data_IF_251782363329
#
_entry.id   IF_251782363329
#
_cell.length_a   1.000
_cell.length_b   1.000
_cell.length_c   1.000
_cell.angle_alpha   90.00
_cell.angle_beta   90.00
_cell.angle_gamma   90.00
#
_symmetry.space_group_name_H-M   'P 1'
#
loop_
_entity.id
_entity.type
_entity.pdbx_description
1 polymer ?
#
# COMPACT_ATOMS: atom_id res chain seq x y z
N UNK A 1 9.23 -3.70 -11.61
CA UNK A 1 9.21 -2.11 -12.21
C UNK A 1 10.33 -1.93 -12.86
N UNK A 2 10.32 -2.84 -14.05
CA UNK A 2 11.28 -2.98 -14.63
C UNK A 2 12.23 -2.19 -15.61
N UNK A 3 11.72 -1.09 -16.19
CA UNK A 3 12.21 -0.07 -16.80
C UNK A 3 12.70 0.79 -15.89
N UNK A 4 12.15 1.31 -14.97
CA UNK A 4 12.73 2.24 -13.57
C UNK A 4 14.34 1.63 -13.45
N UNK A 5 14.41 -0.03 -13.38
CA UNK A 5 15.87 -0.34 -13.19
C UNK A 5 16.74 -0.46 -13.57
N UNK A 6 16.31 -0.18 -15.11
CA UNK A 6 17.21 0.12 -16.49
C UNK A 6 17.59 1.37 -16.34
N UNK A 7 16.54 2.56 -16.40
CA UNK A 7 17.19 3.98 -16.02
C UNK A 7 17.72 3.96 -15.04
N UNK A 8 17.61 3.48 -13.73
CA UNK A 8 18.63 3.73 -12.36
C UNK A 8 19.99 2.83 -12.98
N UNK A 9 19.86 1.88 -13.56
CA UNK A 9 21.25 1.65 -14.29
C UNK A 9 22.17 2.67 -14.84
N UNK A 10 21.93 3.27 -15.99
CA UNK A 10 22.35 4.08 -16.42
C UNK A 10 22.56 5.44 -15.87
N UNK A 11 21.50 5.99 -14.59
CA UNK A 11 21.47 7.18 -13.52
C UNK A 11 22.83 6.89 -12.70
N UNK A 12 22.56 5.32 -11.95
CA UNK A 12 24.19 5.13 -11.59
C UNK A 12 25.56 5.35 -12.16
N UNK A 13 25.71 4.95 -13.53
CA UNK A 13 26.74 4.58 -14.51
C UNK A 13 27.12 6.48 -14.59
N UNK A 14 26.27 7.05 -14.47
CA UNK A 14 26.22 8.77 -14.50
C UNK A 14 26.90 9.44 -13.28
N UNK A 15 27.02 8.64 -12.14
CA UNK A 15 27.03 9.00 -10.98
C UNK A 15 25.91 9.54 -9.66
N UNK A 16 25.14 9.69 -11.07
CA UNK A 16 23.57 9.76 -9.78
C UNK A 16 23.04 8.78 -9.05
N UNK A 17 22.09 9.62 -8.53
CA UNK A 17 21.69 8.71 -7.18
C UNK A 17 19.91 8.36 -8.22
N UNK A 18 19.70 7.00 -7.75
CA UNK A 18 18.74 6.42 -7.88
C UNK A 18 17.09 6.58 -7.75
N UNK A 19 16.59 6.59 -8.80
CA UNK A 19 15.10 7.48 -8.19
C UNK A 19 14.17 6.13 -7.45
N UNK A 20 13.30 6.69 -6.84
CA UNK A 20 12.23 5.70 -6.40
C UNK A 20 10.45 6.34 -7.41
N UNK A 21 9.68 5.30 -7.16
CA UNK A 21 8.45 6.08 -7.63
C UNK A 21 7.49 5.00 -6.55
N UNK A 22 6.68 5.43 -6.26
CA UNK A 22 5.35 4.86 -5.79
C UNK A 22 3.92 4.80 -6.79
N UNK A 23 3.58 3.87 -6.98
CA UNK A 23 2.22 3.74 -7.80
C UNK A 23 0.77 3.15 -6.73
N UNK A 24 -0.33 4.46 -6.67
CA UNK A 24 -1.08 4.31 -6.37
C UNK A 24 -2.63 4.09 -7.76
N UNK A 25 -3.19 2.76 -7.81
CA UNK A 25 -4.25 2.39 -8.52
C UNK A 25 -5.63 2.32 -7.84
N UNK A 26 -7.03 3.09 -8.11
CA UNK A 26 -7.76 3.26 -7.75
C UNK A 26 -8.77 2.94 -8.67
N UNK A 27 -9.82 2.08 -9.10
CA UNK A 27 -11.13 1.99 -9.76
C UNK A 27 -12.09 2.86 -9.24
N UNK A 28 -13.37 3.77 -9.76
CA UNK A 28 -14.56 4.28 -9.37
C UNK A 28 -14.63 5.30 -10.24
N UNK A 29 -15.89 5.72 -10.27
CA UNK A 29 -16.89 6.82 -10.53
C UNK A 29 -15.93 8.07 -10.71
N UNK A 30 -15.84 9.04 -11.60
CA UNK A 30 -15.18 10.30 -11.15
C UNK A 30 -15.90 11.40 -12.53
N UNK A 31 -15.72 12.58 -12.21
CA UNK A 31 -16.29 13.64 -13.60
C UNK A 31 -15.23 14.11 -14.34
N UNK A 32 -15.59 14.10 -15.71
CA UNK A 32 -14.58 14.58 -16.62
C UNK A 32 -14.66 16.33 -16.38
N UNK A 33 -13.84 17.11 -16.72
CA UNK A 33 -14.05 18.29 -16.74
C UNK A 33 -13.21 19.11 -17.93
N UNK A 34 -13.20 20.16 -18.26
CA UNK A 34 -12.21 21.09 -18.55
C UNK A 34 -12.06 22.34 -18.06
N UNK A 35 -10.50 22.33 -17.77
CA UNK A 35 -10.42 23.49 -16.50
C UNK A 35 -9.29 24.71 -17.35
N UNK A 36 -9.80 25.94 -17.36
CA UNK A 36 -8.96 26.74 -17.93
C UNK A 36 -9.77 28.05 -18.26
N UNK A 37 -8.78 28.82 -19.23
CA UNK A 37 -9.65 30.13 -19.91
C UNK A 37 -9.35 30.12 -21.35
N UNK A 38 -9.55 31.06 -22.23
CA UNK A 38 -9.69 31.12 -23.65
C UNK A 38 -8.38 30.34 -24.08
N UNK A 39 -7.64 30.65 -23.86
CA UNK A 39 -6.22 30.99 -24.31
C UNK A 39 -5.59 29.21 -23.97
N UNK A 40 -6.17 28.62 -22.79
CA UNK A 40 -5.47 27.00 -22.29
C UNK A 40 -6.67 26.21 -21.17
N UNK A 41 -6.92 25.38 -21.99
CA UNK A 41 -7.73 24.18 -21.80
C UNK A 41 -7.51 22.83 -21.32
N UNK A 42 -7.05 22.82 -20.01
CA UNK A 42 -6.98 21.22 -19.86
C UNK A 42 -7.89 20.66 -19.45
N UNK A 43 -8.22 19.31 -19.95
CA UNK A 43 -8.38 18.18 -19.27
C UNK A 43 -8.39 17.10 -18.23
N UNK A 44 -9.64 17.36 -17.23
CA UNK A 44 -8.60 17.39 -15.92
C UNK A 44 -10.38 16.16 -15.55
N UNK A 45 -9.82 15.15 -14.57
CA UNK A 45 -11.04 14.39 -14.00
C UNK A 45 -10.65 14.98 -12.31
N UNK A 46 -11.91 14.53 -11.99
CA UNK A 46 -12.29 14.88 -10.82
C UNK A 46 -12.97 14.36 -9.79
N UNK A 47 -13.04 13.78 -8.45
CA UNK A 47 -13.37 12.95 -8.07
C UNK A 47 -13.20 11.87 -7.05
N UNK A 48 -13.84 11.36 -6.37
CA UNK A 48 -12.88 10.61 -4.55
C UNK A 48 -12.69 9.79 -5.60
N UNK A 49 -12.61 8.77 -6.29
CA UNK A 49 -11.97 8.09 -7.19
C UNK A 49 -10.20 8.15 -7.51
N UNK A 50 -10.14 9.54 -7.88
CA UNK A 50 -8.76 10.11 -8.15
C UNK A 50 -8.01 10.75 -6.93
N UNK A 51 -8.99 11.53 -5.66
CA UNK A 51 -8.27 11.91 -4.87
C UNK A 51 -7.92 10.29 -4.19
N UNK A 52 -8.66 8.89 -4.09
CA UNK A 52 -8.38 8.05 -3.29
C UNK A 52 -7.10 7.27 -4.42
N UNK A 53 -6.87 7.38 -5.70
CA UNK A 53 -5.82 6.72 -6.31
C UNK A 53 -4.17 7.55 -5.89
N UNK A 54 -4.65 9.09 -5.71
CA UNK A 54 -3.39 10.02 -4.91
C UNK A 54 -2.94 9.62 -3.98
N UNK A 55 -3.89 9.35 -2.63
CA UNK A 55 -3.81 8.84 -1.45
C UNK A 55 -3.17 7.51 -1.31
N UNK A 56 -3.51 6.46 -2.53
CA UNK A 56 -3.21 5.36 -2.42
C UNK A 56 -1.17 5.06 -2.61
N UNK A 57 -1.26 6.16 -3.30
CA UNK A 57 0.10 6.68 -4.03
C UNK A 57 1.18 6.93 -2.61
N UNK A 58 0.59 8.11 -2.17
CA UNK A 58 1.31 8.36 -0.84
C UNK A 58 1.64 7.49 0.06
N UNK A 59 0.57 6.50 0.48
CA UNK A 59 0.40 5.37 1.38
C UNK A 59 1.69 4.71 0.93
N UNK A 60 2.22 4.75 -0.55
CA UNK A 60 3.63 3.84 -1.09
C UNK A 60 4.40 3.66 0.31
N UNK A 61 4.67 4.72 0.09
CA UNK A 61 5.79 5.04 0.91
C UNK A 61 6.13 5.13 2.38
N UNK A 62 5.00 5.08 2.93
CA UNK A 62 4.68 4.62 4.39
C UNK A 62 4.59 2.72 4.57
N UNK A 63 4.08 2.60 3.82
CA UNK A 63 3.96 0.83 4.17
C UNK A 63 5.30 0.41 3.09
N UNK A 64 6.40 1.05 2.57
CA UNK A 64 7.51 0.23 1.67
C UNK A 64 6.60 -0.22 0.51
N UNK A 65 5.60 0.11 0.39
CA UNK A 65 5.48 -0.58 -1.23
C UNK A 65 5.92 -0.06 -2.32
N UNK A 66 5.49 -1.02 -3.57
CA UNK A 66 5.79 0.00 -5.20
C UNK A 66 4.83 0.44 -5.49
N UNK A 67 3.71 -0.66 -5.62
CA UNK A 67 2.17 -0.31 -6.17
C UNK A 67 1.20 -1.03 -5.09
N UNK A 68 0.50 0.48 -4.81
CA UNK A 68 -0.79 -0.04 -3.74
C UNK A 68 -2.20 -0.27 -4.59
N UNK A 69 -3.08 -1.00 -4.45
CA UNK A 69 -4.20 -0.80 -5.35
C UNK A 69 -5.67 -0.81 -4.29
N UNK A 70 -6.51 -0.18 -4.79
CA UNK A 70 -7.72 -0.54 -3.84
C UNK A 70 -8.76 -1.81 -3.54
N UNK A 71 -9.31 -2.36 -3.41
CA UNK A 71 -9.92 -3.12 -3.44
C UNK A 71 -11.07 -3.50 -4.91
N UNK A 72 -11.32 -1.66 -5.27
CA UNK A 72 -12.00 -2.00 -6.24
C UNK A 72 -11.54 -2.45 -7.36
N UNK A 73 -10.21 -1.81 -7.57
CA UNK A 73 -9.64 -2.10 -8.14
C UNK A 73 -9.13 -3.60 -8.67
N UNK A 74 -9.02 -4.70 -7.77
CA UNK A 74 -8.79 -5.58 -7.40
C UNK A 74 -10.11 -6.90 -7.74
N UNK A 75 -11.32 -6.03 -7.97
CA UNK A 75 -12.47 -6.59 -8.35
C UNK A 75 -12.61 -6.50 -9.64
N UNK A 76 -11.90 -5.36 -10.23
CA UNK A 76 -12.87 -5.42 -11.62
C UNK A 76 -11.40 -5.74 -12.37
N UNK A 77 -10.42 -6.51 -12.04
CA UNK A 77 -9.46 -7.34 -12.60
C UNK A 77 -9.88 -8.64 -13.00
N UNK A 78 -10.05 -8.78 -14.24
CA UNK A 78 -10.78 -10.07 -14.87
C UNK A 78 -9.79 -11.67 -14.53
N UNK A 79 -8.36 -11.07 -14.60
CA UNK A 79 -7.35 -12.37 -14.20
C UNK A 79 -6.29 -12.03 -12.56
N UNK A 80 -7.23 -12.17 -11.61
CA UNK A 80 -7.05 -11.38 -10.70
C UNK A 80 -5.63 -12.78 -9.98
N UNK A 81 -6.14 -13.53 -10.37
CA UNK A 81 -5.35 -14.93 -10.03
C UNK A 81 -4.02 -14.49 -10.49
N UNK A 82 -3.52 -13.87 -11.82
CA UNK A 82 -2.21 -14.10 -12.92
C UNK A 82 -1.38 -13.40 -11.73
N UNK A 83 -1.76 -12.13 -10.69
CA UNK A 83 -0.81 -11.06 -10.07
C UNK A 83 -0.81 -11.76 -8.66
N UNK A 84 0.75 -11.89 -8.35
CA UNK A 84 1.19 -11.93 -6.87
C UNK A 84 0.75 -10.50 -5.86
N UNK A 85 -0.18 -10.21 -5.42
CA UNK A 85 -0.93 -9.63 -4.30
C UNK A 85 -0.89 -9.87 -2.89
N UNK A 86 -1.12 -9.30 -1.78
CA UNK A 86 -1.54 -9.60 -0.79
C UNK A 86 -2.31 -8.21 -0.13
N UNK A 87 -3.10 -8.77 0.95
CA UNK A 87 -4.29 -7.59 1.58
C UNK A 87 -3.30 -6.74 2.55
N UNK A 88 -3.26 -5.59 2.47
CA UNK A 88 -2.05 -5.07 3.54
C UNK A 88 -2.98 -4.02 4.50
N UNK A 89 -3.65 -3.80 4.52
CA UNK A 89 -4.32 -2.83 5.81
C UNK A 89 -5.74 -2.39 5.26
N UNK A 90 -6.39 -1.57 6.16
CA UNK A 90 -8.02 -0.89 5.87
C UNK A 90 -7.39 0.47 5.91
N UNK A 91 -7.91 1.40 5.32
CA UNK A 91 -7.63 2.87 5.00
C UNK A 91 -9.22 3.32 5.14
N UNK A 92 -9.38 4.39 5.92
CA UNK A 92 -10.25 5.18 6.13
C UNK A 92 -10.48 6.51 5.25
N UNK A 93 -11.02 6.81 4.31
CA UNK A 93 -11.23 7.77 3.48
C UNK A 93 -11.32 9.15 4.14
N UNK A 94 -10.77 10.15 4.02
CA UNK A 94 -11.03 11.43 4.44
C UNK A 94 -12.52 11.71 4.22
N UNK A 95 -13.41 12.10 4.97
CA UNK A 95 -14.47 12.89 4.97
C UNK A 95 -16.12 11.47 4.61
N UNK A 96 -15.54 10.02 4.36
CA UNK A 96 -16.29 9.20 4.35
C UNK A 96 -15.84 8.50 5.52
N UNK A 97 -17.28 7.78 6.17
CA UNK A 97 -17.14 6.26 6.99
C UNK A 97 -16.49 5.62 6.73
N UNK A 98 -16.65 4.80 5.76
CA UNK A 98 -16.13 3.94 4.62
C UNK A 98 -14.84 3.93 4.88
N UNK A 99 -13.83 2.33 5.48
CA UNK A 99 -12.85 2.13 5.27
C UNK A 99 -12.61 1.38 3.80
N UNK A 100 -11.76 1.75 2.95
CA UNK A 100 -11.14 0.75 2.07
C UNK A 100 -10.00 -0.44 2.11
N UNK A 101 -10.13 -1.24 1.55
CA UNK A 101 -9.10 -2.19 1.78
C UNK A 101 -8.04 -2.01 0.39
N UNK A 102 -7.05 -1.99 1.16
CA UNK A 102 -5.41 -1.55 0.38
C UNK A 102 -5.20 -3.05 0.32
N UNK A 103 -4.17 -3.09 -0.88
CA UNK A 103 -3.88 -4.56 -1.12
C UNK A 103 -2.46 -4.38 -1.92
N UNK A 104 -0.96 -4.52 -1.87
CA UNK A 104 0.32 -4.37 -2.33
C UNK A 104 0.51 -5.60 -3.37
N UNK A 105 0.80 -5.20 -4.35
CA UNK A 105 1.23 -5.73 -5.38
C UNK A 105 2.44 -6.32 -5.79
N UNK A 106 3.07 -7.39 -5.30
CA UNK A 106 4.27 -8.04 -5.31
C UNK A 106 4.81 -7.77 -6.72
N UNK A 107 4.13 -7.84 -7.71
CA UNK A 107 5.12 -8.07 -9.11
C UNK A 107 5.65 -6.61 -9.42
N UNK A 108 5.70 -5.87 -8.66
CA UNK A 108 6.15 -4.22 -8.62
C UNK A 108 7.61 -4.07 -7.72
N UNK A 109 7.77 -5.31 -7.20
CA UNK A 109 9.28 -5.94 -6.41
C UNK A 109 10.54 -6.15 -7.24
N UNK A 110 11.59 -6.17 -6.38
CA UNK A 110 12.51 -6.58 -7.27
C UNK A 110 12.27 -8.60 -6.62
N UNK A 111 12.59 -9.50 -7.17
CA UNK A 111 12.24 -10.87 -7.18
C UNK A 111 12.36 -11.50 -6.15
N UNK A 112 13.98 -10.79 -5.39
CA UNK A 112 13.90 -11.26 -4.42
C UNK A 112 12.79 -11.39 -2.86
N UNK A 113 12.64 -10.21 -3.10
CA UNK A 113 11.58 -9.12 -1.93
C UNK A 113 9.99 -10.00 -2.52
N UNK A 114 9.77 -10.08 -3.48
CA UNK A 114 9.14 -10.47 -4.08
C UNK A 114 8.44 -12.18 -3.58
N UNK A 115 9.72 -12.66 -3.89
CA UNK A 115 9.47 -14.39 -3.32
C UNK A 115 9.34 -14.40 -2.30
N UNK A 116 10.43 -13.58 -1.13
CA UNK A 116 10.33 -13.73 0.30
C UNK A 116 8.79 -13.61 0.72
N UNK A 117 7.88 -12.55 0.14
CA UNK A 117 6.60 -12.06 0.83
C UNK A 117 5.50 -12.81 0.36
N UNK A 118 5.54 -13.37 -0.74
CA UNK A 118 5.16 -15.12 -1.17
C UNK A 118 5.06 -15.74 -0.74
N UNK A 119 6.20 -15.71 -0.01
CA UNK A 119 6.05 -17.31 1.22
C UNK A 119 5.80 -17.24 2.38
N UNK A 120 5.75 -15.43 2.83
CA UNK A 120 4.84 -15.14 4.22
C UNK A 120 3.79 -14.75 3.96
N UNK A 121 3.19 -14.67 2.53
CA UNK A 121 1.98 -14.39 2.19
C UNK A 121 0.37 -14.38 3.03
N UNK A 122 0.66 -16.06 3.23
CA UNK A 122 -0.57 -16.39 4.45
C UNK A 122 -0.72 -16.42 5.41
N UNK A 123 0.82 -16.32 6.20
CA UNK A 123 1.02 -16.35 7.52
C UNK A 123 0.35 -14.86 8.06
N UNK A 124 1.23 -13.91 7.23
CA UNK A 124 0.72 -12.16 6.98
C UNK A 124 -0.91 -12.03 7.06
N UNK A 125 -1.40 -12.72 6.15
CA UNK A 125 -2.69 -12.20 6.16
C UNK A 125 -3.49 -12.95 7.19
N UNK A 126 -3.22 -13.93 8.05
CA UNK A 126 -3.70 -14.42 8.93
C UNK A 126 -3.16 -13.80 9.94
N UNK A 127 -2.12 -13.29 10.21
CA UNK A 127 -1.36 -12.36 11.55
C UNK A 127 -2.15 -11.00 11.37
N UNK A 128 -3.03 -10.05 10.44
CA UNK A 128 -3.52 -9.22 9.88
C UNK A 128 -4.81 -9.43 10.69
N UNK A 129 -5.22 -10.74 10.36
CA UNK A 129 -6.76 -11.05 10.38
C UNK A 129 -6.80 -11.29 11.99
N UNK A 130 -5.96 -11.73 12.71
CA UNK A 130 -5.95 -11.43 14.24
C UNK A 130 -5.67 -10.41 14.93
N UNK A 131 -4.72 -9.56 14.42
CA UNK A 131 -4.81 -7.86 14.99
C UNK A 131 -6.48 -7.50 14.75
N UNK A 132 -6.64 -7.54 13.42
CA UNK A 132 -8.38 -6.87 13.85
C UNK A 132 -9.32 -7.59 14.80
N UNK A 133 -9.02 -8.70 14.81
CA UNK A 133 -9.67 -9.58 16.20
C UNK A 133 -9.30 -8.89 17.40
N UNK A 134 -8.06 -8.66 17.58
CA UNK A 134 -7.67 -8.08 18.72
C UNK A 134 -6.86 -9.18 19.57
N UNK A 135 -6.62 -10.14 18.90
CA UNK A 135 -5.55 -10.97 19.76
C UNK A 135 -3.86 -10.53 18.69
N UNK A 136 -3.94 -9.65 20.10
CA UNK A 136 -2.75 -8.93 19.27
C UNK A 136 -1.30 -9.88 19.82
N UNK A 137 -1.24 -10.79 20.89
CA UNK A 137 0.06 -11.54 21.12
C UNK A 137 -0.07 -12.53 20.25
N UNK A 138 -0.86 -13.32 19.47
CA UNK A 138 -1.16 -14.27 18.63
C UNK A 138 -0.19 -13.81 16.87
N UNK A 139 -0.77 -12.57 16.93
CA UNK A 139 -0.94 -11.79 15.42
C UNK A 139 0.78 -11.47 15.65
N UNK A 140 1.32 -11.14 16.82
CA UNK A 140 2.40 -10.60 17.18
C UNK A 140 3.71 -12.05 17.11
N UNK A 141 3.26 -12.68 17.55
CA UNK A 141 4.10 -14.37 17.44
C UNK A 141 4.19 -14.68 15.71
N UNK A 142 3.41 -14.45 14.88
CA UNK A 142 3.42 -14.64 13.88
C UNK A 142 3.96 -13.90 12.64
N UNK A 143 3.73 -12.32 13.02
CA UNK A 143 4.59 -11.29 12.72
C UNK A 143 5.75 -11.23 13.06
N UNK A 144 6.53 -12.18 13.95
CA UNK A 144 7.85 -12.09 14.77
C UNK A 144 8.34 -13.28 13.53
N UNK A 145 7.93 -14.40 13.36
CA UNK A 145 8.37 -14.85 12.38
C UNK A 145 8.34 -14.69 11.02
N UNK A 146 7.67 -14.02 10.54
CA UNK A 146 7.99 -13.45 9.12
C UNK A 146 8.82 -12.47 9.11
N UNK A 147 9.14 -11.99 10.40
CA UNK A 147 10.24 -11.11 10.60
C UNK A 147 11.63 -11.62 10.54
N UNK A 148 11.78 -12.71 11.04
CA UNK A 148 13.00 -13.90 10.65
C UNK A 148 12.97 -13.95 9.37
N UNK A 149 12.07 -14.21 8.64
CA UNK A 149 12.64 -14.91 6.91
C UNK A 149 12.71 -13.14 5.80
N UNK A 150 11.72 -12.34 6.43
CA UNK A 150 11.99 -11.43 5.74
C UNK A 150 12.46 -9.90 6.70
N UNK A 151 13.42 -9.49 7.07
CA UNK A 151 13.25 -8.49 8.25
C UNK A 151 13.48 -7.05 7.66
N UNK A 152 13.35 -7.22 5.99
CA UNK A 152 12.95 -5.93 5.34
C UNK A 152 11.57 -4.95 4.62
N UNK A 153 10.61 -6.52 4.91
CA UNK A 153 9.29 -5.77 5.22
C UNK A 153 8.56 -4.77 6.19
N UNK A 154 8.63 -3.37 5.62
CA UNK A 154 8.22 -2.43 6.83
C UNK A 154 6.43 -2.68 7.26
N UNK A 155 5.79 -3.33 6.62
CA UNK A 155 4.37 -3.74 6.70
C UNK A 155 4.50 -4.94 7.95
N UNK A 156 5.46 -5.52 8.46
CA UNK A 156 5.87 -6.53 9.22
C UNK A 156 6.52 -5.89 10.52
N UNK A 157 7.24 -4.87 10.29
CA UNK A 157 7.65 -3.89 11.24
C UNK A 157 6.76 -3.24 12.08
N UNK A 158 5.63 -2.82 10.92
CA UNK A 158 4.80 -2.00 11.43
C UNK A 158 3.78 -2.27 12.56
N UNK A 159 2.85 -3.79 11.78
CA UNK A 159 2.56 -4.57 13.25
C UNK A 159 2.51 -4.85 14.08
N UNK A 160 4.34 -5.22 13.87
CA UNK A 160 4.93 -5.75 15.36
C UNK A 160 4.61 -4.39 16.38
N UNK A 161 5.14 -2.81 15.87
CA UNK A 161 4.91 -2.03 16.53
C UNK A 161 3.07 -1.67 16.73
N UNK A 162 2.83 -1.37 16.18
CA UNK A 162 0.93 -1.72 16.23
C UNK A 162 0.47 -2.77 17.43
N UNK A 163 1.08 -4.18 17.26
CA UNK A 163 1.09 -4.90 18.57
C UNK A 163 0.87 -4.82 19.46
N UNK A 164 2.70 -4.12 19.98
CA UNK A 164 3.49 -3.81 21.22
C UNK A 164 2.26 -2.63 21.81
N UNK A 165 1.92 -2.04 21.00
CA UNK A 165 1.21 -0.72 21.67
C UNK A 165 -0.31 -0.90 22.29
N UNK A 166 -0.80 -2.09 21.22
CA UNK A 166 -1.95 -2.01 21.76
C UNK A 166 -2.06 -3.11 22.72
N UNK A 167 -1.01 -3.73 23.16
CA UNK A 167 -0.89 -4.29 24.79
C UNK A 167 -0.86 -3.58 25.79
N UNK A 168 -0.20 -2.69 25.58
CA UNK A 168 -0.08 -1.44 26.82
C UNK A 168 -0.89 -0.55 26.76
N UNK A 169 -1.91 0.06 25.67
CA UNK A 169 -2.55 1.07 25.88
C UNK A 169 -4.09 0.99 25.42
N UNK A 170 -4.45 -0.13 24.85
CA UNK A 170 -5.64 -0.68 24.42
C UNK A 170 -5.79 -0.01 22.97
N UNK A 171 -6.68 0.35 22.34
CA UNK A 171 -6.60 0.59 20.84
C UNK A 171 -6.41 2.55 20.87
N UNK A 172 -6.07 3.54 20.46
CA UNK A 172 -6.33 4.42 20.47
C UNK A 172 -6.37 4.88 19.21
N UNK A 173 -8.23 5.25 19.15
CA UNK A 173 -8.47 5.85 18.49
C UNK A 173 -7.79 7.50 17.32
N UNK A 174 -6.88 7.48 17.61
CA UNK A 174 -6.65 8.62 16.85
C UNK A 174 -5.37 8.05 15.78
N UNK A 175 -5.15 6.81 15.71
CA UNK A 175 -3.91 6.46 14.91
C UNK A 175 -4.45 6.31 13.45
N UNK A 176 -5.88 6.39 13.15
CA UNK A 176 -6.24 6.13 12.06
C UNK A 176 -6.65 8.13 11.46
N UNK A 177 -5.78 8.77 12.41
CA UNK A 177 -5.46 10.34 11.84
C UNK A 177 -4.81 10.88 11.37
N UNK A 178 -3.24 9.79 11.92
CA UNK A 178 -2.18 10.43 11.68
C UNK A 178 -1.41 9.93 10.58
N UNK A 179 -2.14 9.12 9.89
CA UNK A 179 -1.50 8.05 8.70
C UNK A 179 -1.80 9.24 7.37
N UNK A 180 -2.91 10.37 7.43
CA UNK A 180 -3.91 10.33 6.89
C UNK A 180 -4.22 12.35 6.75
N UNK A 181 -3.47 12.72 7.33
CA UNK A 181 -3.37 14.15 7.60
C UNK A 181 -1.53 14.64 7.05
N UNK A 182 -1.04 13.96 6.39
CA UNK A 182 0.16 14.50 5.86
C UNK A 182 0.24 14.26 4.23
#
# INVERSE_FOLDING_TARGET
LKRLDVYNQERQESQQQPIRIGIGINTGDLMLGTVGGKKRIDGTAIGDAVNLASRLENLTKFYGANILISQNTLFDLEEFDKYNYRFLDRVQVKGKKEEVAVFEVLDGDAEAQKQLKIQTKTEFEEAVILYYQHKYSAAKEIFLNIFHINPEDKVVKLYLKRCKKSQIYGIPEEWEKEIFNN
#
